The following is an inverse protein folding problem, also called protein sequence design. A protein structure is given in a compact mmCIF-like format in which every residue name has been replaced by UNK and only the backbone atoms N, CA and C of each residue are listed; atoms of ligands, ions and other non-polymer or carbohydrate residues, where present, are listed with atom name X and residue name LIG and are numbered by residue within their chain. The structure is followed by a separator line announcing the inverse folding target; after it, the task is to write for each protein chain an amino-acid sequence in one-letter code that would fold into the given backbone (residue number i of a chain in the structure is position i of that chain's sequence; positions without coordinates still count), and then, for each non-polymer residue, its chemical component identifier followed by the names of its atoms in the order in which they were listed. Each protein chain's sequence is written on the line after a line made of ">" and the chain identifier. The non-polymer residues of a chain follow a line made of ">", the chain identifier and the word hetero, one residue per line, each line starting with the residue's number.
data_IF_383660515751
#
_entry.id   IF_383660515751
#
_cell.length_a   1.000
_cell.length_b   1.000
_cell.length_c   1.000
_cell.angle_alpha   90.00
_cell.angle_beta   90.00
_cell.angle_gamma   90.00
#
_symmetry.space_group_name_H-M   'P 1'
#
loop_
_entity.id
_entity.type
_entity.pdbx_description
1 polymer ?
#
# COMPACT_ATOMS: atom_id res chain seq x y z
N UNK A 1 -29.18 29.40 8.63
CA UNK A 1 -29.93 28.70 7.86
C UNK A 1 -30.41 27.30 8.02
N UNK A 2 -31.39 26.82 8.35
CA UNK A 2 -31.26 25.56 9.06
C UNK A 2 -32.27 24.38 7.42
N UNK A 3 -31.14 23.40 7.94
CA UNK A 3 -30.72 22.22 6.70
C UNK A 3 -31.84 21.89 6.18
N UNK A 4 -32.73 21.84 6.45
CA UNK A 4 -33.93 21.16 5.54
C UNK A 4 -34.50 21.86 4.30
N UNK A 5 -34.22 23.61 3.74
CA UNK A 5 -34.28 24.12 2.60
C UNK A 5 -33.59 23.32 1.69
N UNK A 6 -31.92 22.91 2.46
CA UNK A 6 -31.28 22.44 1.29
C UNK A 6 -31.75 20.56 0.34
N UNK A 7 -32.34 20.11 1.52
CA UNK A 7 -32.89 18.89 1.25
C UNK A 7 -34.01 18.88 0.34
N UNK A 8 -34.99 20.09 0.92
CA UNK A 8 -35.88 20.24 -0.21
C UNK A 8 -35.51 20.63 -1.69
N UNK A 9 -34.51 21.34 -1.74
CA UNK A 9 -34.07 21.75 -3.62
C UNK A 9 -33.72 20.35 -4.18
N UNK A 10 -33.56 18.96 -3.40
CA UNK A 10 -32.69 18.19 -4.20
C UNK A 10 -33.90 16.93 -4.75
N UNK A 11 -35.13 17.43 -4.31
CA UNK A 11 -36.24 16.49 -4.61
C UNK A 11 -37.38 16.88 -5.58
N UNK A 12 -36.87 18.17 -6.34
CA UNK A 12 -37.42 18.17 -7.81
C UNK A 12 -36.42 18.72 -9.09
N UNK A 13 -35.21 17.67 -8.56
CA UNK A 13 -34.33 17.62 -10.35
C UNK A 13 -34.58 16.63 -10.78
N UNK A 14 -35.12 16.85 -12.15
CA UNK A 14 -35.39 15.71 -13.40
C UNK A 14 -34.00 14.88 -13.10
N UNK A 15 -34.85 13.54 -13.51
CA UNK A 15 -33.48 12.19 -13.31
C UNK A 15 -33.12 12.08 -14.68
N UNK A 16 -31.75 11.87 -15.20
CA UNK A 16 -31.04 11.88 -15.94
C UNK A 16 -31.90 11.63 -17.51
N UNK A 17 -33.05 10.95 -17.71
CA UNK A 17 -33.53 11.02 -18.69
C UNK A 17 -34.57 11.98 -19.61
N UNK A 18 -34.74 13.24 -18.95
CA UNK A 18 -35.56 14.31 -19.20
C UNK A 18 -34.51 15.27 -20.11
N UNK A 19 -33.22 15.55 -19.94
CA UNK A 19 -32.86 16.45 -20.63
C UNK A 19 -31.96 16.04 -22.22
N UNK A 20 -32.65 15.12 -22.94
CA UNK A 20 -32.30 14.91 -24.28
C UNK A 20 -33.62 15.06 -25.27
N UNK A 21 -34.22 16.57 -24.91
CA UNK A 21 -34.92 16.92 -26.08
C UNK A 21 -35.32 18.36 -26.06
N UNK A 22 -34.51 19.44 -26.61
CA UNK A 22 -34.88 20.35 -27.28
C UNK A 22 -33.68 21.73 -27.33
N UNK A 23 -33.77 21.57 -28.53
CA UNK A 23 -32.45 22.55 -29.10
C UNK A 23 -31.96 22.58 -30.39
N UNK A 24 -31.51 23.77 -31.50
CA UNK A 24 -31.75 23.22 -32.55
C UNK A 24 -30.83 22.86 -33.25
N UNK A 25 -30.93 23.02 -34.06
CA UNK A 25 -29.24 22.26 -35.50
C UNK A 25 -28.47 23.00 -35.60
N UNK A 26 -27.09 22.36 -35.82
CA UNK A 26 -26.12 22.85 -37.14
C UNK A 26 -25.46 21.27 -37.46
N UNK A 27 -26.02 21.28 -38.56
CA UNK A 27 -25.21 19.99 -39.52
C UNK A 27 -23.73 20.38 -39.98
N UNK A 28 -23.34 19.19 -39.73
CA UNK A 28 -22.03 18.71 -40.00
C UNK A 28 -21.79 17.66 -40.09
N UNK A 29 -22.16 17.09 -41.18
CA UNK A 29 -21.72 15.47 -41.81
C UNK A 29 -20.18 14.95 -41.13
N UNK A 30 -20.43 13.75 -40.25
CA UNK A 30 -19.12 12.74 -39.87
C UNK A 30 -20.00 11.30 -40.64
N UNK A 31 -19.10 11.31 -41.73
CA UNK A 31 -18.83 9.63 -42.44
C UNK A 31 -18.53 8.90 -40.85
N UNK A 32 -18.67 7.90 -41.07
CA UNK A 32 -17.96 6.67 -39.68
C UNK A 32 -17.14 6.01 -40.60
N UNK A 33 -16.30 5.76 -40.43
CA UNK A 33 -15.16 4.47 -40.97
C UNK A 33 -14.96 3.65 -39.61
N UNK A 34 -15.58 2.38 -39.53
CA UNK A 34 -15.07 1.26 -38.59
C UNK A 34 -14.22 0.39 -39.31
N UNK A 35 -13.05 0.31 -38.57
CA UNK A 35 -11.73 -0.84 -39.49
C UNK A 35 -12.54 -2.00 -39.15
N UNK A 36 -11.95 -3.16 -40.39
CA UNK A 36 -12.56 -4.50 -40.49
C UNK A 36 -11.42 -5.19 -39.40
N UNK A 37 -12.26 -6.81 -39.09
CA UNK A 37 -11.21 -7.35 -38.55
C UNK A 37 -10.61 -8.86 -39.44
N UNK A 38 -9.44 -9.01 -39.15
CA UNK A 38 -8.87 -9.73 -39.83
C UNK A 38 -8.76 -11.06 -38.81
N UNK A 39 -9.44 -12.18 -40.09
CA UNK A 39 -9.13 -13.88 -39.67
C UNK A 39 -8.12 -14.15 -40.74
N UNK A 40 -7.12 -15.00 -40.22
CA UNK A 40 -6.77 -15.88 -41.51
C UNK A 40 -7.14 -17.32 -41.29
N UNK A 41 -7.65 -17.90 -42.76
CA UNK A 41 -7.70 -19.00 -42.61
C UNK A 41 -6.74 -19.80 -43.47
N UNK A 42 -6.80 -21.22 -43.20
CA UNK A 42 -5.68 -22.06 -43.93
C UNK A 42 -5.97 -22.24 -45.22
N UNK A 43 -4.32 -22.83 -45.45
CA UNK A 43 -4.74 -24.39 -46.55
C UNK A 43 -3.15 -24.60 -47.03
N UNK A 44 -2.97 -26.20 -47.44
CA UNK A 44 -2.44 -27.13 -47.66
C UNK A 44 -1.21 -26.31 -48.85
N UNK A 45 0.19 -27.28 -49.11
CA UNK A 45 0.49 -28.60 -49.14
C UNK A 45 1.59 -28.92 -49.43
N UNK A 46 1.90 -30.08 -49.16
CA UNK A 46 3.40 -30.55 -50.21
C UNK A 46 4.05 -32.26 -49.23
N UNK A 47 4.06 -32.80 -49.92
CA UNK A 47 4.40 -34.39 -49.77
C UNK A 47 6.10 -34.97 -49.40
N UNK A 48 5.98 -35.68 -48.17
CA UNK A 48 7.03 -36.77 -48.05
C UNK A 48 8.54 -36.44 -48.33
N UNK A 49 9.64 -37.85 -48.01
CA UNK A 49 8.69 -39.20 -46.81
C UNK A 49 9.82 -39.57 -45.77
N UNK A 50 9.67 -40.22 -45.12
CA UNK A 50 10.11 -41.16 -44.05
C UNK A 50 11.46 -41.21 -43.92
N UNK A 51 11.82 -41.50 -42.56
CA UNK A 51 12.77 -42.76 -41.84
C UNK A 51 12.39 -42.99 -40.54
N UNK A 52 12.32 -44.62 -39.76
CA UNK A 52 11.64 -45.38 -39.57
C UNK A 52 13.06 -45.44 -38.12
N UNK A 53 12.57 -44.97 -37.00
CA UNK A 53 13.84 -45.92 -36.17
C UNK A 53 13.30 -46.06 -34.84
N UNK A 54 12.81 -47.67 -34.51
CA UNK A 54 12.50 -47.89 -32.83
C UNK A 54 13.96 -48.77 -32.05
N UNK A 55 13.56 -48.31 -31.21
CA UNK A 55 14.76 -49.59 -29.82
C UNK A 55 14.14 -49.21 -28.88
N UNK A 56 13.34 -50.15 -28.27
CA UNK A 56 13.18 -50.93 -26.87
C UNK A 56 14.41 -51.34 -26.44
N UNK A 57 14.66 -50.73 -25.17
CA UNK A 57 15.49 -51.85 -24.40
C UNK A 57 15.50 -51.49 -22.76
N UNK A 58 14.65 -52.30 -22.07
CA UNK A 58 14.24 -52.44 -20.28
C UNK A 58 15.35 -53.04 -19.95
N UNK A 59 15.21 -52.91 -18.17
CA UNK A 59 15.82 -53.24 -17.48
C UNK A 59 17.24 -52.83 -16.77
N UNK A 60 17.34 -52.58 -15.46
CA UNK A 60 16.49 -53.35 -14.06
C UNK A 60 17.42 -52.86 -12.35
N UNK A 61 17.14 -52.18 -11.92
CA UNK A 61 17.37 -52.47 -10.35
C UNK A 61 18.86 -52.44 -10.08
N UNK A 62 19.25 -51.32 -9.51
CA UNK A 62 20.14 -51.72 -7.60
C UNK A 62 19.87 -50.16 -7.07
N UNK A 63 19.30 -50.09 -5.82
CA UNK A 63 19.30 -50.70 -4.84
C UNK A 63 20.67 -49.72 -3.91
N UNK A 64 20.33 -48.98 -3.32
CA UNK A 64 20.90 -48.54 -1.91
C UNK A 64 19.73 -47.79 -0.88
N UNK A 65 19.42 -48.69 -0.07
CA UNK A 65 18.88 -47.53 1.43
C UNK A 65 20.24 -47.79 1.94
N UNK A 66 20.00 -46.35 2.71
CA UNK A 66 20.11 -46.60 4.25
C UNK A 66 19.74 -46.05 5.30
N UNK A 67 19.36 -47.28 6.32
CA UNK A 67 17.90 -46.96 7.02
C UNK A 67 18.11 -45.74 8.08
N UNK A 68 17.33 -44.92 8.78
CA UNK A 68 17.11 -44.41 9.33
C UNK A 68 15.55 -44.25 10.20
N UNK A 69 15.25 -45.95 10.57
CA UNK A 69 13.58 -45.39 11.46
C UNK A 69 13.41 -44.55 11.88
N UNK A 70 12.31 -44.65 12.07
CA UNK A 70 11.57 -43.98 13.30
C UNK A 70 9.83 -44.36 13.56
N UNK A 71 9.60 -45.40 14.29
CA UNK A 71 8.57 -45.51 14.44
C UNK A 71 7.07 -45.22 15.20
N UNK A 72 5.96 -45.37 14.53
CA UNK A 72 4.90 -44.37 14.69
C UNK A 72 4.21 -44.12 16.16
N UNK A 73 3.84 -42.66 16.33
CA UNK A 73 3.31 -42.79 17.53
C UNK A 73 2.47 -41.19 16.77
N UNK A 74 1.16 -41.29 16.94
CA UNK A 74 0.18 -40.60 16.90
C UNK A 74 0.15 -39.99 18.46
N UNK A 75 0.27 -38.27 18.50
CA UNK A 75 0.30 -37.62 19.34
C UNK A 75 0.04 -36.24 19.40
N UNK A 76 -0.84 -35.61 19.89
CA UNK A 76 -1.83 -34.59 19.71
C UNK A 76 -0.42 -32.95 19.85
N UNK A 77 -1.13 -31.86 19.82
CA UNK A 77 -0.96 -30.69 19.37
C UNK A 77 0.27 -29.92 20.38
N UNK A 78 1.13 -29.44 20.93
CA UNK A 78 2.13 -28.45 21.55
C UNK A 78 1.67 -27.20 21.26
N UNK A 79 0.20 -26.88 21.51
CA UNK A 79 -0.07 -25.75 22.15
C UNK A 79 -0.75 -25.75 23.72
N UNK A 80 0.23 -25.84 24.42
CA UNK A 80 -0.30 -25.19 25.96
C UNK A 80 1.44 -24.67 26.59
N UNK A 81 0.78 -23.52 26.90
CA UNK A 81 1.86 -22.67 27.86
C UNK A 81 2.77 -21.63 27.63
N UNK A 82 2.53 -20.39 26.66
CA UNK A 82 3.05 -19.47 27.04
C UNK A 82 2.33 -18.51 28.05
N UNK A 83 1.80 -18.70 29.02
CA UNK A 83 1.49 -17.81 29.88
C UNK A 83 2.45 -17.67 30.53
N UNK A 84 3.12 -16.29 31.29
CA UNK A 84 3.89 -15.94 32.00
C UNK A 84 5.48 -16.29 31.35
N UNK A 85 5.56 -15.48 30.69
CA UNK A 85 6.73 -14.36 30.12
C UNK A 85 6.91 -12.86 30.58
N UNK A 86 7.23 -11.74 30.92
CA UNK A 86 6.70 -10.43 31.45
C UNK A 86 6.36 -9.93 30.02
N UNK A 87 5.82 -8.82 30.29
CA UNK A 87 5.14 -8.14 29.36
C UNK A 87 6.12 -7.49 28.63
N UNK A 88 6.39 -8.00 27.41
CA UNK A 88 6.94 -7.78 26.41
C UNK A 88 6.22 -6.59 25.42
N UNK A 89 6.25 -5.20 25.86
CA UNK A 89 5.53 -3.94 25.43
C UNK A 89 4.67 -4.72 24.19
N UNK A 90 3.42 -4.62 25.12
CA UNK A 90 2.14 -5.03 24.62
C UNK A 90 1.80 -3.80 24.27
N UNK A 91 1.64 -3.36 22.62
CA UNK A 91 1.53 -1.52 22.73
C UNK A 91 1.98 -0.39 21.71
N UNK A 92 3.18 -1.10 20.96
CA UNK A 92 3.57 -0.20 20.28
C UNK A 92 3.42 -0.82 18.73
N UNK A 93 3.15 0.07 17.53
CA UNK A 93 3.00 -0.37 16.21
C UNK A 93 4.35 -0.64 15.94
N UNK A 94 4.33 -1.23 14.82
CA UNK A 94 2.85 -1.91 14.08
C UNK A 94 1.96 -2.50 14.81
N UNK A 95 0.42 -2.92 14.71
CA UNK A 95 -0.21 -3.84 16.06
C UNK A 95 -0.64 -5.51 15.42
N UNK A 96 -0.87 -6.06 15.31
CA UNK A 96 -0.80 -7.67 15.10
C UNK A 96 -1.75 -7.52 13.85
N UNK A 97 -2.87 -6.93 14.24
CA UNK A 97 -3.86 -6.24 12.87
C UNK A 97 -3.71 -4.79 12.57
N UNK A 98 -2.99 -4.67 11.51
CA UNK A 98 -2.93 -3.72 10.19
C UNK A 98 -3.39 -3.31 9.52
N UNK A 99 -3.01 -2.19 8.71
CA UNK A 99 -3.51 -2.11 7.05
C UNK A 99 -2.93 -1.27 7.31
N UNK A 100 -2.68 -1.07 5.47
CA UNK A 100 -2.00 0.06 5.12
C UNK A 100 -2.70 1.35 4.50
N UNK A 101 -3.78 1.30 5.04
CA UNK A 101 -4.51 3.00 4.88
C UNK A 101 -5.59 2.76 4.36
N UNK A 102 -5.24 2.90 3.53
CA UNK A 102 -5.89 3.82 1.71
C UNK A 102 -7.36 2.62 1.78
N UNK A 103 -8.80 3.30 2.11
CA UNK A 103 -10.00 3.21 2.24
C UNK A 103 -11.04 3.27 0.92
N UNK A 104 -12.02 2.36 0.57
CA UNK A 104 -12.84 2.80 -1.11
C UNK A 104 -13.50 3.65 -0.30
N UNK A 105 -13.34 5.27 -1.17
CA UNK A 105 -14.32 6.32 -1.28
C UNK A 105 -15.75 6.00 -1.14
N UNK A 106 -16.39 6.81 0.00
CA UNK A 106 -17.53 6.64 0.04
C UNK A 106 -18.67 7.66 -1.41
N UNK A 107 -19.25 6.82 -1.92
CA UNK A 107 -19.93 7.37 -2.85
C UNK A 107 -20.70 9.19 -2.91
N UNK A 108 -20.92 9.49 -1.42
CA UNK A 108 -20.70 10.81 -1.42
C UNK A 108 -19.88 11.76 -1.41
N UNK A 109 -18.55 11.10 -1.24
CA UNK A 109 -17.78 11.35 -1.45
C UNK A 109 -16.99 11.91 -2.50
N UNK A 110 -17.24 10.87 -3.87
CA UNK A 110 -16.77 10.42 -5.05
C UNK A 110 -17.93 11.54 -5.64
N UNK A 111 -18.87 11.88 -5.52
CA UNK A 111 -19.83 12.95 -5.96
C UNK A 111 -19.13 14.18 -5.70
N UNK A 112 -19.27 14.26 -4.46
CA UNK A 112 -18.92 16.34 -3.98
C UNK A 112 -17.63 16.38 -4.64
N UNK A 113 -16.57 15.23 -4.98
CA UNK A 113 -15.25 15.52 -5.45
C UNK A 113 -15.52 16.16 -7.31
N UNK A 114 -16.34 15.04 -7.69
CA UNK A 114 -16.80 15.69 -9.04
C UNK A 114 -17.50 16.60 -9.15
N UNK A 115 -18.19 17.11 -8.26
CA UNK A 115 -19.00 18.82 -8.31
C UNK A 115 -17.92 19.56 -8.32
N UNK A 116 -16.74 19.52 -7.19
CA UNK A 116 -15.52 20.25 -6.79
C UNK A 116 -14.86 20.35 -8.05
N UNK A 117 -14.68 19.48 -9.17
CA UNK A 117 -13.51 19.66 -10.11
C UNK A 117 -14.91 20.46 -10.75
N UNK A 118 -15.56 20.41 -10.97
CA UNK A 118 -16.78 21.20 -11.97
C UNK A 118 -17.22 22.20 -11.42
N UNK A 119 -16.07 23.04 -10.51
CA UNK A 119 -16.83 23.94 -10.18
C UNK A 119 -18.30 24.65 -9.33
N UNK A 120 -18.89 23.58 -9.16
CA UNK A 120 -20.21 23.49 -8.19
C UNK A 120 -19.95 23.74 -6.93
N UNK A 121 -19.59 22.54 -6.13
CA UNK A 121 -19.41 23.14 -4.58
C UNK A 121 -18.16 23.96 -4.36
N UNK A 122 -17.97 24.93 -3.56
CA UNK A 122 -16.45 25.20 -3.04
C UNK A 122 -15.59 24.25 -1.83
N UNK A 123 -14.20 24.24 -2.42
CA UNK A 123 -13.52 23.65 -1.19
C UNK A 123 -13.75 23.96 -0.02
N UNK A 124 -14.44 24.62 0.77
CA UNK A 124 -14.64 24.21 2.18
C UNK A 124 -16.16 23.35 2.32
N UNK A 125 -17.42 23.41 1.18
CA UNK A 125 -18.10 22.60 1.13
C UNK A 125 -17.38 21.27 0.66
N UNK A 126 -16.34 20.81 0.11
CA UNK A 126 -16.01 19.80 -0.43
C UNK A 126 -15.11 19.36 0.95
N UNK A 127 -14.74 20.07 2.06
CA UNK A 127 -13.82 19.62 3.24
C UNK A 127 -15.27 19.42 3.94
N UNK A 128 -15.92 19.70 4.13
CA UNK A 128 -17.28 18.93 4.85
C UNK A 128 -17.99 17.64 4.33
N UNK A 129 -17.26 17.36 3.39
CA UNK A 129 -17.86 16.40 2.75
C UNK A 129 -16.45 15.09 3.43
N UNK A 130 -15.26 15.51 2.61
CA UNK A 130 -13.92 14.97 3.04
C UNK A 130 -14.30 14.46 5.30
N UNK A 131 -14.50 15.48 5.98
CA UNK A 131 -14.54 15.10 7.36
C UNK A 131 -15.63 14.41 7.96
N UNK A 132 -16.88 14.40 7.53
CA UNK A 132 -18.05 12.91 7.74
C UNK A 132 -17.54 11.76 7.27
N UNK A 133 -16.71 11.47 5.67
CA UNK A 133 -16.30 10.72 5.34
C UNK A 133 -15.14 10.16 6.41
N UNK A 134 -13.95 10.98 6.90
CA UNK A 134 -13.20 10.36 7.76
C UNK A 134 -14.22 10.12 9.18
N UNK A 135 -15.17 11.12 10.29
CA UNK A 135 -15.56 10.63 11.09
C UNK A 135 -16.47 9.10 10.53
N UNK A 136 -17.02 8.91 9.75
CA UNK A 136 -17.53 7.12 9.49
C UNK A 136 -16.14 6.52 9.34
N UNK A 137 -15.43 7.04 8.61
CA UNK A 137 -14.15 5.71 8.65
C UNK A 137 -13.40 5.56 9.91
N UNK A 138 -13.62 6.30 10.62
CA UNK A 138 -12.80 6.17 12.37
C UNK A 138 -14.13 5.25 12.84
N UNK A 139 -15.11 5.19 12.97
CA UNK A 139 -16.23 4.40 13.59
C UNK A 139 -16.15 2.97 12.89
N UNK A 140 -16.24 3.31 11.39
CA UNK A 140 -15.81 1.88 11.07
C UNK A 140 -14.73 1.08 11.11
N UNK A 141 -13.69 1.58 11.35
CA UNK A 141 -12.24 0.55 11.56
C UNK A 141 -12.30 0.22 12.84
N UNK A 142 -12.85 1.17 14.06
CA UNK A 142 -12.78 0.31 15.32
C UNK A 142 -14.04 -0.39 15.75
N UNK A 143 -15.25 -0.02 14.92
CA UNK A 143 -16.23 -1.67 15.07
C UNK A 143 -15.89 -2.85 14.20
N UNK A 144 -14.50 -2.63 13.31
CA UNK A 144 -14.14 -4.04 13.04
C UNK A 144 -13.15 -4.44 14.25
N UNK A 145 -12.41 -4.08 15.01
CA UNK A 145 -11.82 -4.49 15.82
C UNK A 145 -10.24 -4.19 15.40
N UNK A 146 -9.96 -3.20 14.65
CA UNK A 146 -8.79 -2.29 14.68
C UNK A 146 -8.04 -1.43 15.65
N UNK A 147 -6.81 -1.24 15.90
CA UNK A 147 -6.30 -0.63 16.93
C UNK A 147 -5.81 0.50 15.74
N UNK A 148 -5.19 0.59 14.62
CA UNK A 148 -4.68 1.57 14.41
C UNK A 148 -5.77 2.29 13.34
N UNK A 149 -5.78 3.24 13.47
CA UNK A 149 -6.86 4.17 12.99
C UNK A 149 -6.32 5.00 11.50
N UNK A 150 -6.71 5.10 10.06
CA UNK A 150 -6.78 6.09 9.06
C UNK A 150 -7.62 6.97 8.99
N UNK A 151 -7.27 8.12 8.34
CA UNK A 151 -8.50 9.11 7.39
C UNK A 151 -9.01 8.34 6.26
N UNK A 152 -8.36 6.84 5.69
CA UNK A 152 -8.45 6.24 4.82
C UNK A 152 -8.52 7.03 3.61
N UNK A 153 -7.33 8.09 3.78
CA UNK A 153 -6.84 8.37 2.06
C UNK A 153 -7.91 9.58 1.74
N UNK A 154 -8.40 10.42 2.37
CA UNK A 154 -9.97 11.20 1.77
C UNK A 154 -9.68 12.34 1.31
N UNK A 155 -8.56 12.46 2.25
CA UNK A 155 -8.08 13.88 1.48
C UNK A 155 -6.84 14.34 0.96
N UNK A 156 -6.37 13.13 0.85
CA UNK A 156 -5.43 12.78 -0.64
C UNK A 156 -5.93 12.55 -1.78
N UNK A 157 -6.03 13.54 -2.76
CA UNK A 157 -6.52 13.48 -4.01
C UNK A 157 -5.19 12.52 -4.97
N UNK A 158 -4.11 12.88 -4.55
CA UNK A 158 -3.10 12.03 -5.87
C UNK A 158 -1.80 11.83 -4.76
N UNK A 159 -0.89 10.77 -4.47
CA UNK A 159 0.09 11.11 -3.59
C UNK A 159 1.15 11.64 -4.24
N UNK A 160 1.22 11.73 -5.47
CA UNK A 160 2.55 12.74 -6.83
C UNK A 160 2.23 13.88 -6.73
N UNK A 161 1.06 13.80 -6.76
CA UNK A 161 0.60 15.81 -6.87
C UNK A 161 0.01 16.56 -5.89
N UNK A 162 -0.42 16.11 -4.58
CA UNK A 162 -0.49 16.98 -3.24
C UNK A 162 1.01 16.77 -2.78
N UNK A 163 1.79 16.00 -3.03
CA UNK A 163 3.16 16.02 -1.88
C UNK A 163 4.34 17.03 -2.83
N UNK A 164 4.22 17.04 -4.44
CA UNK A 164 4.78 18.20 -4.87
C UNK A 164 4.59 19.27 -4.55
N UNK A 165 3.15 19.50 -4.43
CA UNK A 165 2.75 21.00 -3.97
C UNK A 165 3.15 21.28 -2.83
N UNK A 166 3.07 20.12 -1.59
CA UNK A 166 3.44 20.30 -0.13
C UNK A 166 4.38 20.59 0.01
N UNK A 167 5.25 20.40 -0.91
CA UNK A 167 7.22 20.78 -0.25
C UNK A 167 7.50 22.21 -0.84
N UNK A 168 6.42 22.98 -1.08
CA UNK A 168 6.41 24.37 -1.74
C UNK A 168 7.52 24.57 -3.19
N UNK A 169 7.99 23.63 -4.01
CA UNK A 169 8.34 23.78 -5.46
C UNK A 169 7.41 23.49 -6.57
N UNK A 170 6.70 23.64 -6.25
CA UNK A 170 5.32 23.11 -7.25
C UNK A 170 3.91 23.75 -7.26
N UNK A 171 3.63 24.64 -7.73
CA UNK A 171 1.79 24.82 -7.70
C UNK A 171 1.43 24.53 -9.14
N UNK A 172 0.58 23.71 -8.99
CA UNK A 172 -0.10 23.02 -9.93
C UNK A 172 -1.37 24.03 -10.38
N UNK A 173 -1.12 24.70 -11.15
CA UNK A 173 -2.01 26.15 -12.13
C UNK A 173 -1.77 25.62 -13.40
N UNK A 174 -2.72 25.32 -14.20
CA UNK A 174 -3.32 25.53 -15.89
C UNK A 174 -1.88 25.08 -16.68
N UNK A 175 -1.08 23.44 -15.75
CA UNK A 175 0.18 23.42 -16.53
C UNK A 175 1.34 24.19 -16.84
N UNK A 176 1.33 25.23 -16.17
CA UNK A 176 2.76 25.84 -16.25
C UNK A 176 3.18 26.01 -14.43
N UNK A 177 4.28 25.74 -14.22
CA UNK A 177 5.05 25.43 -12.87
C UNK A 177 5.65 27.19 -12.29
N UNK A 178 5.36 27.25 -11.18
CA UNK A 178 5.48 28.58 -10.27
C UNK A 178 5.95 27.74 -9.16
N UNK A 179 6.98 28.26 -8.15
CA UNK A 179 7.42 28.03 -6.71
C UNK A 179 6.98 29.02 -5.84
N UNK A 180 6.75 28.08 -4.33
CA UNK A 180 5.93 28.93 -3.18
C UNK A 180 6.34 28.34 -2.19
N UNK A 181 7.38 28.50 -1.41
CA UNK A 181 8.32 27.67 0.06
C UNK A 181 7.42 27.35 1.26
N UNK A 182 5.65 27.57 1.88
CA UNK A 182 5.44 27.47 2.92
C UNK A 182 4.30 26.55 3.02
N UNK A 183 3.80 25.86 2.18
CA UNK A 183 2.67 25.24 3.02
C UNK A 183 2.40 23.78 3.28
N UNK A 184 3.48 23.04 3.43
CA UNK A 184 3.37 21.46 3.22
C UNK A 184 3.15 21.69 5.12
N UNK A 185 4.11 22.05 5.80
CA UNK A 185 4.29 21.40 7.34
C UNK A 185 2.83 21.96 8.08
N UNK A 186 1.95 22.67 7.46
CA UNK A 186 0.30 22.89 8.03
C UNK A 186 -0.67 22.11 7.56
N UNK A 187 -0.60 21.38 6.71
CA UNK A 187 -1.69 19.99 5.60
C UNK A 187 -1.39 18.99 6.71
N UNK A 188 -0.53 18.12 6.81
CA UNK A 188 -0.49 17.17 7.38
C UNK A 188 -0.36 17.44 9.29
N UNK A 189 -0.15 17.83 9.84
CA UNK A 189 -0.26 18.60 10.96
C UNK A 189 -1.79 19.06 11.11
N UNK A 190 -2.45 19.70 10.39
CA UNK A 190 -4.08 19.87 10.45
C UNK A 190 -4.74 18.27 9.84
N UNK A 191 -4.47 17.78 9.47
CA UNK A 191 -5.25 16.55 9.04
C UNK A 191 -4.94 15.52 9.96
N UNK A 192 -3.59 15.38 10.59
CA UNK A 192 -3.75 14.44 11.93
C UNK A 192 -4.38 14.99 13.22
N UNK A 193 -4.61 16.35 13.50
CA UNK A 193 -4.89 16.84 14.34
C UNK A 193 -6.55 16.33 14.32
N UNK A 194 -7.26 16.81 13.20
CA UNK A 194 -8.62 16.47 12.80
C UNK A 194 -8.76 14.76 13.03
N UNK A 195 -7.61 14.06 12.45
CA UNK A 195 -7.95 12.75 12.57
C UNK A 195 -7.91 12.41 14.45
N UNK A 196 -7.16 12.73 14.66
CA UNK A 196 -7.02 12.64 16.44
C UNK A 196 -8.19 13.26 17.01
N UNK A 197 -8.55 14.52 16.78
CA UNK A 197 -9.96 14.50 17.26
C UNK A 197 -10.89 13.63 17.26
N UNK A 198 -11.19 13.20 15.85
CA UNK A 198 -12.64 12.09 15.93
C UNK A 198 -11.95 10.70 16.64
N UNK A 199 -11.05 10.44 15.85
CA UNK A 199 -10.36 9.39 17.33
C UNK A 199 -10.71 9.20 18.73
N UNK A 200 -10.47 10.48 19.24
CA UNK A 200 -10.93 11.13 20.51
C UNK A 200 -12.30 10.71 21.17
N UNK A 201 -13.28 11.26 20.21
CA UNK A 201 -14.56 10.97 20.22
C UNK A 201 -14.93 9.63 20.17
N UNK A 202 -14.32 8.83 19.66
CA UNK A 202 -14.86 7.05 19.36
C UNK A 202 -14.58 6.21 20.56
N UNK A 203 -12.75 6.40 20.62
CA UNK A 203 -12.11 5.21 21.69
C UNK A 203 -10.50 5.94 21.95
N UNK A 204 -10.35 5.85 23.23
CA UNK A 204 -9.16 6.29 23.25
C UNK A 204 -8.01 5.46 23.38
N UNK A 205 -8.63 4.26 23.15
CA UNK A 205 -7.55 2.94 22.86
C UNK A 205 -6.76 3.00 21.63
N UNK A 206 -7.58 3.78 20.50
CA UNK A 206 -7.15 3.62 19.26
C UNK A 206 -6.11 4.36 18.80
N UNK A 207 -4.91 3.96 18.46
CA UNK A 207 -3.88 4.60 17.42
C UNK A 207 -3.98 5.45 15.99
N UNK A 208 -4.48 6.74 16.21
CA UNK A 208 -4.47 7.37 14.67
C UNK A 208 -2.97 7.37 14.16
N UNK A 209 -3.06 6.56 12.84
CA UNK A 209 -1.93 6.37 11.93
C UNK A 209 -1.64 7.39 10.90
N UNK A 210 -1.05 7.89 10.75
CA UNK A 210 0.06 8.91 9.38
C UNK A 210 0.52 7.99 8.80
N UNK A 211 -0.48 8.57 7.11
CA UNK A 211 0.59 7.84 6.04
C UNK A 211 0.88 8.95 5.18
N UNK A 212 2.01 9.12 5.19
CA UNK A 212 2.75 10.13 4.28
C UNK A 212 3.61 9.22 3.21
N UNK A 213 4.05 9.56 1.98
CA UNK A 213 5.34 9.36 1.10
C UNK A 213 6.71 9.14 1.73
N UNK A 214 7.56 8.17 1.39
CA UNK A 214 8.65 8.53 1.58
C UNK A 214 9.43 9.34 0.88
N UNK A 215 10.46 10.08 1.71
CA UNK A 215 11.56 11.04 1.02
C UNK A 215 12.24 10.84 -0.23
N UNK A 216 12.28 9.35 -0.59
CA UNK A 216 12.74 8.74 -1.96
C UNK A 216 11.76 9.16 -2.98
N UNK A 217 10.20 9.15 -3.14
CA UNK A 217 9.63 9.11 -3.56
C UNK A 217 9.09 10.70 -4.16
N UNK A 218 9.27 11.31 -3.11
CA UNK A 218 9.29 13.01 -3.25
C UNK A 218 10.69 13.16 -3.71
N UNK A 219 12.17 12.62 -3.56
CA UNK A 219 13.17 13.09 -4.51
C UNK A 219 12.93 12.45 -6.04
N UNK A 220 12.26 11.44 -6.35
CA UNK A 220 12.19 11.17 -7.66
C UNK A 220 11.14 12.13 -8.63
N UNK A 221 10.05 12.60 -7.78
CA UNK A 221 9.65 13.84 -8.62
C UNK A 221 9.52 15.07 -8.41
N UNK A 222 10.46 15.09 -7.67
CA UNK A 222 11.22 16.77 -7.43
C UNK A 222 12.05 16.46 -8.28
N UNK A 223 12.65 15.70 -8.79
CA UNK A 223 13.84 15.58 -9.45
C UNK A 223 13.78 15.31 -11.04
N UNK A 224 12.26 14.77 -11.31
CA UNK A 224 12.18 14.91 -12.93
C UNK A 224 10.95 15.84 -12.96
N UNK A 225 10.24 16.59 -12.23
CA UNK A 225 9.98 18.50 -12.42
C UNK A 225 10.70 19.48 -12.53
N UNK A 226 12.26 19.37 -12.32
CA UNK A 226 13.13 20.54 -12.26
C UNK A 226 13.90 20.02 -13.89
N UNK A 227 12.97 20.59 -14.86
CA UNK A 227 13.99 20.07 -16.22
C UNK A 227 15.39 21.27 -16.16
N UNK A 228 16.39 20.64 -15.70
CA UNK A 228 17.80 21.85 -16.11
C UNK A 228 18.41 22.42 -15.13
N UNK A 229 17.62 22.34 -14.38
CA UNK A 229 18.76 22.75 -12.91
C UNK A 229 18.34 22.38 -11.53
N UNK A 230 18.77 20.84 -11.84
CA UNK A 230 18.74 20.14 -10.29
C UNK A 230 19.65 20.41 -9.03
N UNK A 231 19.15 20.37 -8.22
CA UNK A 231 20.20 21.05 -7.23
C UNK A 231 20.50 19.56 -6.68
N UNK A 232 22.22 19.73 -6.40
CA UNK A 232 23.24 19.07 -6.09
C UNK A 232 22.35 17.77 -5.26
N UNK A 233 22.53 15.96 -6.08
CA UNK A 233 21.28 15.33 -5.38
C UNK A 233 21.44 15.34 -3.97
N UNK A 234 23.15 15.59 -3.16
CA UNK A 234 23.27 15.40 -1.82
C UNK A 234 22.99 16.49 -1.23
N UNK A 235 22.61 17.75 -1.84
CA UNK A 235 21.80 18.66 -0.84
C UNK A 235 20.61 18.40 -1.34
N UNK A 236 19.92 17.81 -1.94
CA UNK A 236 18.50 17.65 -2.23
C UNK A 236 18.07 16.80 -1.24
N UNK A 237 18.51 15.81 -0.63
CA UNK A 237 19.05 14.73 0.26
C UNK A 237 18.92 15.55 1.88
N UNK A 238 19.54 16.63 1.87
CA UNK A 238 19.70 17.21 3.49
C UNK A 238 18.69 17.67 3.17
N UNK A 239 18.27 18.84 2.53
CA UNK A 239 16.91 19.67 2.43
C UNK A 239 15.65 18.70 2.50
N UNK A 240 15.46 17.59 2.15
CA UNK A 240 14.64 16.53 2.35
C UNK A 240 14.10 16.24 3.64
N UNK A 241 15.72 15.36 4.11
CA UNK A 241 15.60 14.98 5.56
C UNK A 241 14.67 16.09 6.58
N UNK A 242 15.71 17.71 6.25
CA UNK A 242 15.24 18.38 7.37
C UNK A 242 13.97 18.83 7.11
N UNK A 243 12.92 18.58 6.15
CA UNK A 243 12.07 19.02 5.69
C UNK A 243 10.84 17.85 6.89
N UNK A 244 10.92 16.61 6.49
CA UNK A 244 10.84 15.68 7.12
C UNK A 244 11.01 15.03 8.62
N UNK A 245 12.17 15.46 9.05
CA UNK A 245 12.76 16.10 10.43
C UNK A 245 11.47 16.52 10.94
N UNK A 246 11.65 17.99 10.94
CA UNK A 246 10.23 19.03 11.39
C UNK A 246 9.23 18.51 11.06
N UNK A 247 8.59 17.86 9.77
CA UNK A 247 7.23 17.12 9.90
C UNK A 247 6.86 16.27 11.31
N UNK A 248 8.21 15.37 10.90
CA UNK A 248 7.89 14.57 12.37
C UNK A 248 7.93 15.39 13.79
N UNK A 249 8.73 15.76 13.68
CA UNK A 249 8.20 16.84 14.99
C UNK A 249 7.12 17.15 15.44
N UNK A 250 6.27 17.97 14.22
CA UNK A 250 5.19 18.97 14.44
C UNK A 250 3.89 17.57 14.83
N UNK A 251 4.44 16.38 14.13
CA UNK A 251 3.55 15.30 14.20
C UNK A 251 3.44 14.77 15.96
N UNK A 252 4.89 14.54 15.94
CA UNK A 252 4.76 14.02 17.54
C UNK A 252 4.48 15.57 18.52
N UNK A 253 4.14 16.51 18.46
CA UNK A 253 4.17 17.60 19.02
C UNK A 253 2.35 17.89 19.12
N UNK A 254 1.91 17.28 17.92
CA UNK A 254 0.16 16.88 18.09
C UNK A 254 -0.05 16.05 18.52
N UNK A 255 0.68 14.99 19.23
CA UNK A 255 0.26 13.47 19.64
C UNK A 255 0.56 12.91 18.45
N UNK A 256 1.15 12.72 17.73
CA UNK A 256 1.44 11.59 16.53
C UNK A 256 2.50 10.45 16.74
N UNK A 257 1.67 8.88 17.06
CA UNK A 257 3.04 8.13 17.61
C UNK A 257 3.39 7.29 16.68
N UNK A 258 2.58 6.95 15.71
CA UNK A 258 1.97 6.19 14.04
C UNK A 258 2.31 6.91 13.23
N UNK A 259 3.75 6.89 12.40
CA UNK A 259 3.74 7.00 11.15
C UNK A 259 4.28 6.02 10.06
N UNK A 260 3.58 5.56 8.96
CA UNK A 260 3.83 4.80 7.62
C UNK A 260 4.47 5.58 6.74
N UNK A 261 5.92 5.32 6.08
CA UNK A 261 6.52 5.68 4.85
C UNK A 261 5.72 4.64 3.78
N UNK A 262 5.02 5.46 2.71
CA UNK A 262 4.63 4.60 1.61
C UNK A 262 5.89 4.82 0.75
N UNK A 263 6.58 3.86 0.11
CA UNK A 263 7.81 4.10 -0.92
C UNK A 263 7.76 2.94 -2.07
N UNK A 264 7.65 3.80 -3.12
CA UNK A 264 7.18 2.76 -4.46
C UNK A 264 8.91 2.87 -5.36
N UNK A 265 9.37 3.61 -4.71
CA UNK A 265 11.01 3.68 -5.37
C UNK A 265 11.80 2.58 -4.70
N UNK A 266 11.82 2.38 -3.18
CA UNK A 266 13.04 1.57 -2.52
C UNK A 266 12.05 0.25 -3.58
N UNK A 267 10.89 -0.33 -3.05
CA UNK A 267 10.41 -1.18 -3.70
C UNK A 267 10.68 -1.83 -5.29
N UNK A 268 11.35 -0.81 -5.84
CA UNK A 268 11.34 -0.62 -7.68
C UNK A 268 12.90 -1.38 -7.18
N UNK A 269 14.11 -0.91 -6.47
CA UNK A 269 15.16 -1.01 -6.33
C UNK A 269 15.24 -2.24 -5.63
N UNK A 270 14.42 -3.12 -4.89
CA UNK A 270 14.37 -4.20 -4.54
C UNK A 270 14.02 -5.36 -5.27
N UNK A 271 13.54 -4.98 -6.88
CA UNK A 271 13.34 -5.88 -7.83
C UNK A 271 14.18 -6.00 -8.77
N UNK A 272 14.45 -7.06 -9.93
CA UNK A 272 15.30 -7.40 -10.66
C UNK A 272 14.90 -6.12 -11.93
N UNK A 273 13.59 -6.35 -12.20
CA UNK A 273 12.96 -5.54 -13.48
C UNK A 273 13.18 -4.04 -13.26
N UNK A 274 12.71 -3.83 -11.73
CA UNK A 274 13.07 -2.03 -11.65
C UNK A 274 14.53 -1.71 -11.91
N UNK A 275 15.47 -2.27 -10.76
CA UNK A 275 16.77 -2.67 -11.14
C UNK A 275 17.47 -2.50 -12.70
N UNK A 276 16.87 -3.21 -13.26
CA UNK A 276 17.14 -3.43 -14.73
C UNK A 276 16.65 -2.22 -15.61
N UNK A 277 15.35 -1.56 -15.11
CA UNK A 277 14.95 -0.55 -15.87
C UNK A 277 15.73 1.11 -15.56
N UNK A 278 16.43 0.41 -14.62
CA UNK A 278 17.63 1.36 -13.95
C UNK A 278 18.55 1.85 -14.90
N UNK A 279 19.37 0.42 -15.03
CA UNK A 279 20.59 0.21 -16.16
C UNK A 279 20.23 0.73 -17.26
N UNK A 280 19.06 0.63 -17.73
CA UNK A 280 18.67 0.94 -19.11
C UNK A 280 18.80 2.43 -19.34
N UNK A 281 18.46 3.58 -18.39
CA UNK A 281 18.50 4.60 -18.08
C UNK A 281 19.45 5.31 -17.39
N UNK A 282 20.91 4.52 -17.56
CA UNK A 282 22.37 4.87 -17.70
C UNK A 282 22.56 4.52 -16.20
N UNK A 283 21.39 4.26 -15.40
CA UNK A 283 21.54 4.73 -13.71
C UNK A 283 22.59 3.36 -13.43
N UNK A 284 22.88 3.38 -11.94
CA UNK A 284 23.46 2.60 -11.04
C UNK A 284 22.51 1.90 -10.16
N UNK A 285 21.68 1.18 -9.94
CA UNK A 285 20.61 0.64 -8.82
C UNK A 285 21.29 0.50 -7.48
N UNK A 286 22.41 0.15 -7.24
CA UNK A 286 23.09 -0.24 -5.88
C UNK A 286 23.66 1.12 -5.35
N UNK A 287 23.83 1.97 -6.18
CA UNK A 287 24.45 3.74 -5.61
C UNK A 287 23.22 3.82 -5.58
N UNK A 288 22.16 4.15 -5.88
CA UNK A 288 20.61 4.52 -5.49
C UNK A 288 19.88 3.59 -4.58
N UNK A 289 20.19 2.53 -3.97
CA UNK A 289 19.92 1.63 -2.68
C UNK A 289 20.40 2.30 -2.00
N UNK A 290 21.57 2.56 -2.17
CA UNK A 290 22.11 3.27 -0.71
C UNK A 290 22.27 4.63 -0.56
N UNK A 291 22.13 5.76 -1.36
CA UNK A 291 21.60 6.86 -1.30
C UNK A 291 20.19 6.65 -0.93
N UNK A 292 19.74 6.08 -1.32
CA UNK A 292 17.88 5.99 -0.66
C UNK A 292 17.77 5.80 0.84
N UNK A 293 18.80 4.50 1.47
CA UNK A 293 18.90 3.80 2.26
C UNK A 293 19.29 5.20 3.68
N UNK A 294 20.45 5.76 3.05
CA UNK A 294 20.91 6.74 3.80
C UNK A 294 19.75 7.86 3.85
N UNK A 295 18.83 8.63 2.89
CA UNK A 295 17.75 9.41 2.68
C UNK A 295 16.62 9.53 3.75
N UNK A 296 16.35 8.07 3.82
CA UNK A 296 15.23 7.67 4.85
C UNK A 296 15.68 7.36 6.62
N UNK A 297 17.06 6.98 6.57
CA UNK A 297 17.99 7.28 7.65
C UNK A 297 18.44 8.25 8.21
N UNK A 298 18.60 9.36 7.17
CA UNK A 298 18.69 10.45 7.70
C UNK A 298 17.31 11.24 8.30
N UNK A 299 16.62 10.68 7.65
CA UNK A 299 14.91 11.38 8.47
C UNK A 299 14.38 11.03 9.32
N UNK A 300 14.42 9.59 9.43
CA UNK A 300 14.10 8.96 10.74
C UNK A 300 15.05 9.11 12.21
N UNK A 301 16.35 9.69 11.85
CA UNK A 301 17.36 9.83 13.00
C UNK A 301 16.96 10.77 13.93
N UNK A 302 16.27 12.09 13.76
CA UNK A 302 15.41 12.61 14.34
C UNK A 302 14.13 12.77 14.69
N UNK A 303 13.79 11.23 14.24
CA UNK A 303 12.46 10.88 15.11
C UNK A 303 12.36 11.35 16.49
N UNK A 304 10.82 11.92 17.07
CA UNK A 304 11.04 12.14 18.46
C UNK A 304 10.63 10.50 19.14
N UNK A 305 10.84 10.94 20.14
CA UNK A 305 11.00 9.49 21.55
C UNK A 305 9.43 9.29 21.44
N UNK A 306 9.52 7.30 21.36
CA UNK A 306 7.91 7.01 21.49
C UNK A 306 6.98 7.18 20.16
N UNK A 307 7.92 7.70 18.94
CA UNK A 307 7.16 7.28 17.98
C UNK A 307 7.62 6.24 17.23
N UNK A 308 6.95 5.51 16.38
CA UNK A 308 6.53 4.15 15.61
C UNK A 308 6.62 4.30 14.04
N UNK A 309 7.64 4.56 13.58
CA UNK A 309 7.68 4.61 11.90
C UNK A 309 7.84 3.44 11.09
N UNK A 310 6.87 3.17 10.21
CA UNK A 310 6.87 2.18 9.44
C UNK A 310 7.23 2.25 7.82
N UNK A 311 7.77 1.51 7.37
CA UNK A 311 8.15 1.44 5.86
C UNK A 311 7.21 0.31 5.12
N UNK A 312 6.17 0.92 4.38
CA UNK A 312 5.35 0.45 3.52
C UNK A 312 5.99 0.13 2.53
N UNK A 313 6.58 -0.83 1.57
CA UNK A 313 6.72 -1.28 0.31
C UNK A 313 5.96 -1.16 -0.55
N UNK A 314 5.95 -0.24 -1.39
CA UNK A 314 4.45 -0.15 -2.09
C UNK A 314 5.15 -0.09 -3.66
N UNK A 315 4.73 -1.27 -4.71
CA UNK A 315 4.80 -1.79 -5.92
C UNK A 315 3.89 -1.14 -7.04
N UNK A 316 2.87 -0.05 -6.26
CA UNK A 316 1.61 -0.26 -7.19
C UNK A 316 0.44 -1.51 -7.93
N UNK A 317 -0.36 -1.11 -8.05
CA UNK A 317 -0.99 -2.47 -8.60
C UNK A 317 -1.06 -3.01 -9.39
N UNK A 318 0.07 -2.51 -10.33
CA UNK A 318 0.70 -3.10 -11.60
C UNK A 318 1.51 -3.66 -11.40
N UNK A 319 2.07 -4.43 -10.40
CA UNK A 319 3.11 -5.52 -10.69
C UNK A 319 3.05 -6.10 -9.41
N UNK A 320 2.80 -7.49 -9.76
CA UNK A 320 2.78 -8.31 -8.78
C UNK A 320 3.59 -8.33 -7.27
N UNK A 321 3.20 -8.85 -6.67
CA UNK A 321 3.52 -8.22 -4.90
C UNK A 321 4.47 -9.18 -4.38
N UNK A 322 5.29 -8.52 -3.94
CA UNK A 322 6.42 -8.03 -3.28
C UNK A 322 7.53 -8.92 -2.86
N UNK A 323 6.86 -10.23 -2.86
CA UNK A 323 7.99 -11.32 -2.80
C UNK A 323 7.61 -12.83 -3.42
N UNK A 324 8.25 -12.64 -4.26
CA UNK A 324 8.08 -13.52 -5.23
C UNK A 324 9.44 -13.73 -6.39
N UNK A 325 9.47 -14.07 -7.67
CA UNK A 325 10.34 -14.55 -8.27
C UNK A 325 11.44 -13.61 -8.96
N UNK A 326 10.80 -12.22 -8.66
CA UNK A 326 12.15 -11.12 -9.21
C UNK A 326 12.51 -10.35 -7.74
N UNK A 327 11.87 -10.63 -6.73
CA UNK A 327 12.88 -10.20 -5.55
C UNK A 327 14.67 -9.62 -5.59
N UNK A 328 15.14 -9.70 -5.94
CA UNK A 328 16.94 -9.06 -5.89
C UNK A 328 17.18 -9.35 -4.49
N UNK A 329 17.60 -10.57 -3.97
CA UNK A 329 17.87 -10.54 -2.31
C UNK A 329 18.62 -10.05 -1.89
N UNK A 330 19.85 -9.27 -2.35
CA UNK A 330 20.78 -8.78 -1.55
C UNK A 330 20.41 -7.19 -1.50
N UNK A 331 19.93 -6.83 -2.35
CA UNK A 331 19.16 -5.25 -2.14
C UNK A 331 18.21 -5.47 -0.89
N UNK A 332 17.54 -6.47 -0.52
CA UNK A 332 16.49 -6.65 -0.04
C UNK A 332 16.56 -7.06 1.34
N UNK A 333 17.89 -7.49 1.91
CA UNK A 333 18.88 -7.61 2.71
C UNK A 333 19.54 -6.43 3.44
N UNK A 334 20.06 -6.22 2.33
CA UNK A 334 20.88 -4.50 2.68
C UNK A 334 19.31 -3.59 3.28
N UNK A 335 18.67 -3.52 2.62
CA UNK A 335 17.47 -2.85 2.95
C UNK A 335 16.61 -3.14 4.29
N UNK A 336 16.74 -4.42 4.83
CA UNK A 336 16.04 -4.71 6.05
C UNK A 336 16.82 -4.37 6.92
N UNK A 337 18.96 -4.70 7.30
CA UNK A 337 19.60 -4.36 8.05
C UNK A 337 19.93 -2.98 8.14
N UNK A 338 20.10 -2.18 7.26
CA UNK A 338 20.33 -0.74 7.31
C UNK A 338 19.61 -0.17 7.61
N UNK A 339 18.43 -0.11 7.36
CA UNK A 339 16.93 1.21 7.49
C UNK A 339 16.46 1.32 8.99
N UNK A 340 16.74 1.90 9.59
CA UNK A 340 16.25 2.52 10.95
C UNK A 340 14.48 2.98 10.98
N UNK A 341 14.10 1.96 10.90
CA UNK A 341 12.57 2.02 10.82
C UNK A 341 12.42 1.01 11.48
N UNK A 342 10.67 1.15 12.14
CA UNK A 342 10.45 -0.17 13.45
C UNK A 342 9.72 -1.45 12.40
N UNK A 343 8.97 -1.23 11.27
CA UNK A 343 8.93 -2.38 10.84
C UNK A 343 8.11 -2.00 9.36
N UNK A 344 8.57 -3.43 8.58
CA UNK A 344 8.08 -3.18 6.91
C UNK A 344 7.03 -4.06 6.61
N UNK A 345 5.98 -2.98 6.10
CA UNK A 345 4.71 -4.00 5.59
C UNK A 345 5.40 -4.33 4.05
N UNK A 346 4.98 -5.81 4.21
CA UNK A 346 5.16 -6.63 3.22
C UNK A 346 3.98 -7.55 2.32
N UNK A 347 3.48 -6.89 0.99
CA UNK A 347 2.88 -7.61 0.20
C UNK A 347 3.09 -8.81 -0.12
N UNK A 348 2.58 -9.94 -0.28
CA UNK A 348 2.40 -11.64 -0.64
C UNK A 348 1.25 -11.69 -1.85
N UNK A 349 1.00 -11.81 -3.12
CA UNK A 349 0.51 -12.59 -3.58
C UNK A 349 -0.35 -13.62 -3.45
N UNK A 350 0.75 -14.43 -3.74
CA UNK A 350 0.62 -16.32 -3.26
C UNK A 350 1.54 -16.07 -2.09
N UNK A 351 1.68 -17.34 -0.97
CA UNK A 351 2.20 -17.12 0.27
C UNK A 351 2.75 -18.48 -0.07
N UNK A 352 4.03 -18.64 -0.70
CA UNK A 352 4.88 -19.67 -1.26
C UNK A 352 5.65 -19.32 0.53
N UNK A 353 6.13 -20.93 0.88
CA UNK A 353 7.29 -21.09 1.24
C UNK A 353 8.77 -20.58 0.99
N UNK A 354 8.85 -20.43 0.03
CA UNK A 354 10.27 -19.94 -0.35
C UNK A 354 9.84 -18.22 -0.28
N UNK A 355 9.41 -17.63 -0.11
CA UNK A 355 8.91 -15.80 -0.62
C UNK A 355 9.59 -15.65 1.30
N UNK A 356 9.09 -16.81 2.11
CA UNK A 356 8.94 -16.60 3.46
C UNK A 356 11.04 -16.44 4.01
N UNK A 357 11.20 -17.33 3.38
CA UNK A 357 12.98 -17.58 3.38
C UNK A 357 13.97 -15.85 3.36
N UNK A 358 13.29 -14.91 3.23
CA UNK A 358 14.09 -13.77 3.54
C UNK A 358 14.16 -12.75 4.51
N UNK A 359 12.69 -13.65 5.35
CA UNK A 359 11.99 -13.01 6.75
C UNK A 359 13.33 -13.34 7.55
N UNK A 360 14.14 -14.35 7.56
CA UNK A 360 15.46 -14.36 8.18
C UNK A 360 16.45 -12.82 8.56
N UNK A 361 16.08 -12.19 7.12
CA UNK A 361 17.28 -11.16 7.47
C UNK A 361 16.60 -10.27 8.20
N UNK A 362 15.52 -10.08 8.33
CA UNK A 362 14.67 -8.98 9.73
C UNK A 362 15.36 -8.80 10.74
N UNK A 363 15.60 -8.08 10.89
CA UNK A 363 16.78 -7.67 12.76
C UNK A 363 15.50 -8.10 13.72
N UNK A 364 15.91 -8.32 14.73
CA UNK A 364 15.12 -8.60 16.31
C UNK A 364 14.24 -7.54 16.78
N UNK A 365 14.87 -6.48 16.58
CA UNK A 365 14.07 -5.08 17.20
C UNK A 365 12.44 -4.80 15.71
N UNK A 366 13.13 -5.06 14.68
CA UNK A 366 12.11 -4.69 14.12
C UNK A 366 11.01 -5.17 13.41
N UNK A 367 9.56 -5.52 13.39
CA UNK A 367 8.46 -6.08 13.03
C UNK A 367 8.44 -6.37 11.33
N UNK A 368 7.71 -7.47 10.90
CA UNK A 368 7.15 -7.70 9.46
C UNK A 368 6.01 -7.66 9.56
N UNK A 369 5.20 -6.63 8.78
CA UNK A 369 3.14 -6.81 8.87
C UNK A 369 3.37 -7.39 7.10
N UNK A 370 2.66 -8.95 7.46
CA UNK A 370 2.36 -9.59 6.35
C UNK A 370 1.24 -9.51 5.72
N UNK A 371 1.05 -8.88 4.32
CA UNK A 371 0.13 -8.25 3.78
C UNK A 371 -0.43 -9.90 2.99
N UNK A 372 -1.14 -10.52 3.36
CA UNK A 372 -1.48 -11.76 2.96
C UNK A 372 -2.90 -12.11 2.67
N UNK A 373 -4.02 -10.65 2.98
CA UNK A 373 -5.37 -10.79 2.68
C UNK A 373 -5.06 -10.06 1.29
N UNK A 374 -6.29 -10.60 0.40
CA UNK A 374 -5.99 -9.92 -1.00
C UNK A 374 -6.88 -8.43 -0.65
N UNK A 375 -6.20 -7.53 -1.32
CA UNK A 375 -6.86 -5.94 -1.67
C UNK A 375 -8.49 -5.94 -3.01
N UNK A 376 -7.99 -7.00 -3.92
CA UNK A 376 -8.73 -7.13 -4.79
C UNK A 376 -9.79 -8.02 -5.19
N UNK A 377 -10.48 -7.97 -6.19
CA UNK A 377 -11.63 -8.55 -6.57
C UNK A 377 -11.41 -10.53 -6.07
N UNK A 378 -12.20 -10.64 -5.61
CA UNK A 378 -11.99 -12.13 -5.47
C UNK A 378 -12.37 -12.42 -3.96
N UNK A 379 -12.73 -13.99 -4.17
CA UNK A 379 -12.89 -14.72 -2.63
C UNK A 379 -11.97 -14.45 -1.65
N UNK A 380 -12.50 -14.19 -0.06
CA UNK A 380 -11.28 -13.68 0.85
C UNK A 380 -10.96 -15.07 1.20
N UNK A 381 -9.37 -15.07 1.32
CA UNK A 381 -8.67 -16.04 2.28
C UNK A 381 -9.32 -16.82 3.28
N UNK A 382 -9.27 -18.26 3.15
CA UNK A 382 -9.77 -19.01 4.68
C UNK A 382 -8.44 -18.40 5.79
N UNK A 383 -9.33 -18.59 6.86
CA UNK A 383 -8.35 -18.40 7.92
C UNK A 383 -7.55 -19.48 8.43
N UNK A 384 -7.06 -20.65 8.06
CA UNK A 384 -6.64 -21.90 7.56
C UNK A 384 -5.34 -21.36 6.84
N UNK A 385 -5.99 -21.12 5.39
CA UNK A 385 -4.63 -20.42 5.00
C UNK A 385 -3.71 -19.67 5.35
N UNK A 386 -4.16 -18.84 6.02
CA UNK A 386 -3.35 -17.34 6.33
C UNK A 386 -2.84 -18.11 8.00
N UNK A 387 -3.55 -19.09 8.25
CA UNK A 387 -2.33 -19.14 9.85
C UNK A 387 -1.36 -20.33 9.54
N UNK A 388 -1.46 -21.01 8.21
CA UNK A 388 -0.39 -22.10 7.71
C UNK A 388 0.68 -20.88 7.16
N UNK A 389 -0.04 -20.36 6.39
CA UNK A 389 0.80 -18.78 5.96
C UNK A 389 2.14 -18.42 6.72
N UNK A 390 1.23 -18.01 8.19
CA UNK A 390 2.14 -17.37 9.22
C UNK A 390 2.83 -17.88 9.70
N UNK A 391 2.23 -19.38 10.37
CA UNK A 391 3.26 -20.52 10.55
C UNK A 391 3.98 -21.00 9.33
N UNK A 392 4.47 -20.59 8.23
CA UNK A 392 5.50 -20.78 7.42
C UNK A 392 6.59 -19.68 7.47
N UNK A 393 6.02 -18.43 7.81
CA UNK A 393 6.86 -17.55 8.18
C UNK A 393 7.31 -17.30 9.52
N UNK A 394 7.15 -17.96 10.39
CA UNK A 394 7.47 -18.58 11.80
C UNK A 394 8.62 -19.06 11.48
N UNK A 395 8.70 -19.81 10.86
CA UNK A 395 10.05 -20.85 10.52
C UNK A 395 11.35 -19.57 10.51
N UNK A 396 10.99 -18.64 9.75
CA UNK A 396 12.47 -17.50 9.68
C UNK A 396 12.06 -16.06 10.60
N UNK A 397 10.93 -16.16 10.78
CA UNK A 397 11.58 -14.83 12.02
C UNK A 397 10.26 -15.36 12.71
N UNK A 398 10.64 -14.73 14.36
CA UNK A 398 9.65 -15.11 15.24
C UNK A 398 8.34 -14.38 15.49
N UNK A 399 7.52 -15.62 15.95
CA UNK A 399 6.03 -14.79 15.74
C UNK A 399 5.88 -13.41 16.15
N UNK A 400 6.29 -13.24 17.65
CA UNK A 400 5.99 -12.34 17.78
C UNK A 400 6.81 -10.84 17.49
N UNK A 401 7.83 -11.62 16.03
CA UNK A 401 7.72 -10.23 14.94
C UNK A 401 6.50 -9.96 14.42
N UNK A 402 6.09 -11.04 13.65
CA UNK A 402 5.28 -11.19 12.85
C UNK A 402 3.84 -10.07 12.85
N UNK A 403 3.28 -9.54 11.96
CA UNK A 403 2.32 -9.47 11.68
C UNK A 403 1.05 -9.28 10.45
N UNK A 404 0.03 -8.94 10.54
CA UNK A 404 -1.18 -9.39 9.12
C UNK A 404 -2.10 -8.22 9.44
N UNK A 405 -1.90 -7.96 7.91
CA UNK A 405 -2.20 -6.57 7.08
C UNK A 405 -3.02 -7.26 5.82
N UNK A 406 -4.13 -6.56 5.08
CA UNK A 406 -4.51 -6.95 3.63
C UNK A 406 -3.04 -6.56 2.72
N UNK A 407 -2.72 -6.83 1.47
CA UNK A 407 -1.80 -6.77 0.48
C UNK A 407 -1.71 -5.47 0.13
N UNK A 408 -2.35 -4.79 -0.03
CA UNK A 408 -2.28 -3.45 -0.33
C UNK A 408 -3.84 -2.03 -0.02
N UNK A 409 -3.58 -1.28 -0.21
CA UNK A 409 -5.13 -0.32 0.10
C UNK A 409 -6.25 -0.48 -0.77
N UNK A 410 -7.45 -0.08 -0.30
CA UNK A 410 -8.48 -0.98 -1.07
C UNK A 410 -9.11 0.26 -2.23
N UNK A 411 -8.47 2.26 -2.26
CA UNK A 411 -8.93 2.52 -3.20
C UNK A 411 -7.86 3.22 -4.26
N UNK A 412 -6.86 2.52 -4.51
CA UNK A 412 -6.11 2.50 -5.81
C UNK A 412 -6.28 2.85 -7.04
N UNK A 413 -6.11 3.39 -7.68
CA UNK A 413 -7.09 4.41 -8.76
C UNK A 413 -6.49 3.55 -10.34
N UNK A 414 -7.38 3.12 -11.24
CA UNK A 414 -7.22 3.67 -12.56
C UNK A 414 -7.56 2.01 -13.44
N UNK A 415 -7.49 0.37 -12.48
CA UNK A 415 -7.25 -0.28 -13.62
C UNK A 415 -8.25 -1.51 -12.66
N UNK A 416 -9.92 -1.50 -12.75
CA UNK A 416 -10.98 -2.96 -13.00
C UNK A 416 -11.03 -3.46 -11.89
N UNK A 417 -10.56 -2.62 -10.44
CA UNK A 417 -10.78 -4.12 -9.15
C UNK A 417 -11.89 -3.37 -8.46
N UNK A 418 -13.14 -3.41 -8.46
CA UNK A 418 -14.42 -2.86 -8.25
C UNK A 418 -14.73 -3.80 -7.30
N UNK A 419 -14.83 -3.93 -6.22
CA UNK A 419 -14.88 -4.30 -4.97
C UNK A 419 -15.54 -3.25 -3.94
N UNK A 420 -16.90 -3.78 -4.19
CA UNK A 420 -18.15 -3.32 -3.21
C UNK A 420 -17.00 -2.72 -1.28
N UNK A 421 -17.63 -2.33 -0.68
CA UNK A 421 -17.93 -2.12 0.88
C UNK A 421 -17.92 -3.04 1.63
N UNK A 422 -18.74 -4.49 1.27
CA UNK A 422 -18.92 -5.57 1.81
C UNK A 422 -17.48 -6.62 1.69
N UNK A 423 -17.18 -6.16 0.87
CA UNK A 423 -15.76 -7.03 0.67
C UNK A 423 -14.60 -6.38 1.12
N UNK A 424 -14.57 -5.37 1.29
CA UNK A 424 -13.91 -4.19 1.83
C UNK A 424 -14.02 -4.86 3.50
N UNK A 425 -15.02 -4.71 4.10
CA UNK A 425 -15.46 -5.12 5.28
C UNK A 425 -15.01 -6.87 5.55
N UNK A 426 -15.08 -7.62 5.10
CA UNK A 426 -15.23 -8.86 4.61
C UNK A 426 -13.88 -9.15 5.33
N UNK A 427 -12.47 -8.11 4.43
CA UNK A 427 -11.32 -8.61 4.60
C UNK A 427 -10.32 -8.11 5.54
N UNK A 428 -11.34 -6.54 6.23
CA UNK A 428 -10.58 -6.24 7.10
C UNK A 428 -11.08 -7.14 8.50
N UNK A 429 -12.10 -7.43 8.38
CA UNK A 429 -12.38 -8.24 9.36
C UNK A 429 -11.87 -9.66 9.83
N UNK A 430 -11.57 -10.00 8.20
CA UNK A 430 -10.91 -11.33 8.18
C UNK A 430 -9.25 -11.75 8.81
N UNK A 431 -8.93 -10.10 8.68
CA UNK A 431 -7.72 -9.71 9.10
C UNK A 431 -7.83 -9.34 10.75
N UNK A 432 -8.42 -8.80 11.24
CA UNK A 432 -8.65 -8.75 12.90
C UNK A 432 -9.21 -9.98 13.65
N UNK A 433 -10.00 -10.69 13.02
CA UNK A 433 -10.53 -12.56 13.59
C UNK A 433 -8.74 -13.38 13.58
N UNK A 434 -8.21 -13.54 12.70
CA UNK A 434 -7.24 -14.10 11.72
C UNK A 434 -6.02 -13.78 13.34
N UNK A 435 -6.18 -12.22 13.44
CA UNK A 435 -5.29 -11.97 14.20
C UNK A 435 -4.91 -12.51 15.65
N UNK A 436 -6.29 -12.68 15.73
CA UNK A 436 -7.16 -12.45 17.57
C UNK A 436 -6.53 -13.58 17.68
N UNK A 437 -6.95 -14.95 16.34
CA UNK A 437 -6.98 -16.48 16.72
C UNK A 437 -5.74 -16.72 16.68
N UNK A 438 -4.35 -16.16 16.54
CA UNK A 438 -3.11 -16.56 16.50
C UNK A 438 -2.41 -15.96 17.30
N UNK A 439 -3.09 -14.84 17.64
CA UNK A 439 -1.81 -13.58 18.76
C UNK A 439 -2.69 -13.29 19.99
N UNK A 440 -4.38 -13.94 20.39
CA UNK A 440 -5.00 -13.56 21.54
C UNK A 440 -4.78 -12.20 22.07
N UNK A 441 -4.95 -11.20 21.69
CA UNK A 441 -4.71 -9.31 21.77
C UNK A 441 -4.51 -8.68 20.34
N UNK A 442 -5.02 -8.90 19.23
CA UNK A 442 -4.86 -8.37 18.26
C UNK A 442 -4.91 -6.85 18.10
#
# INVERSE_FOLDING_TARGET
>A
MPFERIVRSFANLPTPSALAATGPGSRIARRASSPPPNRCSAASSGAGPAEVRDSTSSRTVATNEADVSFTGGASSAPWRDVRDRGAARLGTPPFRADHVGRLLQPPKLVTARNLYERRVITAEALQEFEDAAIQHAVRYQESLGLRSVTDGGYRQRSVHVDLATSLGRIEVQGGVTRSSTARSHLVTRRDFLFLKTVVGTVSKSLAPKMIVPAPTMVHLEASSAIAGELPDPEQLDEELAAAYARELALLSQAGCTYVQFDDGTLADLCDEYGRELARRRGQDPDRQLERAVRLINSTVAARPAGMSVCLYLWRGNFRESWLGERVHQPALESLFNELQVDGFFLGYREARQRDFVLLRHVPRDKKAVLGLVGSCAGQPQSKSDLKRSIDMAAKYLPLEQLCLAPQCGFSTMDYGQHIDVDVQTAKLRLVVETANEVWGDA
#
